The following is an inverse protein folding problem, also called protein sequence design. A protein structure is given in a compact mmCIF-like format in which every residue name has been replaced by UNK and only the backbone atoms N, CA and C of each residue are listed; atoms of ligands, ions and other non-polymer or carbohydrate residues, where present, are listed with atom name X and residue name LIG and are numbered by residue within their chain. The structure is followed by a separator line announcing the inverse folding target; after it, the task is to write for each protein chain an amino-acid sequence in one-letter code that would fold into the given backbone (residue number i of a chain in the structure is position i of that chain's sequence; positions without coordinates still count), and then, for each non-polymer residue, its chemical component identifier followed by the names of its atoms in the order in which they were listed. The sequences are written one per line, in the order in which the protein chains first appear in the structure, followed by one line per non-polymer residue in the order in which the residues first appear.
data_IF_016357361257
#
_entry.id   IF_016357361257
#
_cell.length_a   1.000
_cell.length_b   1.000
_cell.length_c   1.000
_cell.angle_alpha   90.00
_cell.angle_beta   90.00
_cell.angle_gamma   90.00
#
_symmetry.space_group_name_H-M   'P 1'
#
loop_
_entity.id
_entity.type
_entity.pdbx_description
1 polymer ?
#
# COMPACT_ATOMS: atom_id res chain seq x y z
N UNK A 1 -31.52 -37.26 -26.04
CA UNK A 1 -30.34 -37.25 -24.22
C UNK A 1 -30.78 -35.59 -24.59
N UNK A 2 -32.15 -34.80 -24.56
CA UNK A 2 -32.65 -33.80 -23.60
C UNK A 2 -33.16 -33.89 -22.39
N UNK A 3 -34.25 -34.79 -21.76
CA UNK A 3 -34.74 -35.41 -20.58
C UNK A 3 -34.64 -35.32 -19.75
N UNK A 4 -32.85 -35.72 -19.63
CA UNK A 4 -32.01 -36.00 -18.27
C UNK A 4 -32.17 -34.92 -17.14
N UNK A 5 -31.80 -33.50 -17.86
CA UNK A 5 -31.71 -32.43 -16.75
C UNK A 5 -32.74 -31.69 -16.35
N UNK A 6 -33.82 -31.84 -17.03
CA UNK A 6 -35.06 -31.48 -16.65
C UNK A 6 -35.49 -31.83 -15.38
N UNK A 7 -35.28 -33.71 -15.36
CA UNK A 7 -35.86 -34.52 -14.54
C UNK A 7 -34.64 -34.81 -13.38
N UNK A 8 -33.56 -34.11 -13.63
CA UNK A 8 -32.73 -34.25 -12.30
C UNK A 8 -32.96 -33.01 -11.54
N UNK A 9 -33.46 -31.81 -12.53
CA UNK A 9 -33.99 -30.85 -11.67
C UNK A 9 -34.91 -30.51 -10.60
N UNK A 10 -36.01 -30.96 -11.33
CA UNK A 10 -37.11 -31.53 -10.81
C UNK A 10 -37.00 -32.27 -9.53
N UNK A 11 -36.00 -33.38 -9.41
CA UNK A 11 -36.12 -34.61 -8.57
C UNK A 11 -34.98 -33.75 -7.40
N UNK A 12 -34.16 -32.96 -7.60
CA UNK A 12 -32.72 -32.68 -6.46
C UNK A 12 -32.85 -30.87 -5.84
N UNK A 13 -34.15 -30.21 -7.08
CA UNK A 13 -34.38 -28.72 -6.60
C UNK A 13 -32.99 -28.08 -7.03
N UNK A 14 -31.76 -28.36 -7.92
CA UNK A 14 -30.82 -27.75 -8.10
C UNK A 14 -30.68 -28.28 -9.75
N UNK A 15 -29.97 -27.11 -10.16
CA UNK A 15 -29.57 -27.63 -11.67
C UNK A 15 -28.08 -28.11 -11.80
N UNK A 16 -27.86 -29.26 -12.44
CA UNK A 16 -26.95 -30.31 -12.01
C UNK A 16 -25.59 -29.25 -13.12
N UNK A 17 -25.91 -28.49 -13.67
CA UNK A 17 -24.76 -28.04 -14.77
C UNK A 17 -24.08 -27.19 -13.25
N UNK A 18 -25.14 -26.03 -13.17
CA UNK A 18 -24.77 -25.13 -12.42
C UNK A 18 -24.35 -25.46 -11.35
N UNK A 19 -24.35 -26.11 -10.70
CA UNK A 19 -23.95 -27.03 -9.79
C UNK A 19 -22.21 -27.45 -9.76
N UNK A 20 -21.92 -27.80 -10.98
CA UNK A 20 -20.83 -28.33 -11.28
C UNK A 20 -19.94 -27.57 -12.07
N UNK A 21 -20.52 -26.77 -12.52
CA UNK A 21 -19.94 -25.31 -12.91
C UNK A 21 -19.41 -24.38 -11.31
N UNK A 22 -20.32 -24.41 -10.63
CA UNK A 22 -20.23 -23.77 -9.24
C UNK A 22 -18.70 -23.90 -8.25
N UNK A 23 -18.97 -25.59 -8.28
CA UNK A 23 -17.59 -26.47 -7.98
C UNK A 23 -16.09 -26.21 -8.83
N UNK A 24 -16.61 -25.93 -10.16
CA UNK A 24 -15.23 -25.34 -10.80
C UNK A 24 -14.68 -24.19 -10.56
N UNK A 25 -15.42 -23.76 -10.57
CA UNK A 25 -14.80 -22.23 -10.26
C UNK A 25 -14.09 -21.94 -8.48
N UNK A 26 -15.17 -22.87 -7.46
CA UNK A 26 -14.31 -22.79 -6.53
C UNK A 26 -12.91 -23.35 -6.30
N UNK A 27 -12.72 -24.16 -7.07
CA UNK A 27 -11.42 -25.19 -6.89
C UNK A 27 -10.71 -24.31 -7.99
N UNK A 28 -11.44 -23.48 -9.17
CA UNK A 28 -10.06 -22.87 -9.65
C UNK A 28 -9.36 -21.30 -8.82
N UNK A 29 -10.19 -20.99 -8.25
CA UNK A 29 -10.16 -20.01 -7.29
C UNK A 29 -8.97 -20.33 -6.28
N UNK A 30 -9.69 -21.12 -5.31
CA UNK A 30 -8.76 -21.86 -4.62
C UNK A 30 -6.95 -22.07 -4.79
N UNK A 31 -7.20 -22.77 -6.63
CA UNK A 31 -5.67 -23.12 -7.02
C UNK A 31 -5.20 -21.84 -7.14
N UNK A 32 -5.64 -21.02 -7.87
CA UNK A 32 -5.18 -19.27 -7.87
C UNK A 32 -4.56 -18.62 -6.81
N UNK A 33 -5.28 -18.47 -5.91
CA UNK A 33 -4.56 -18.14 -4.42
C UNK A 33 -3.26 -19.10 -3.99
N UNK A 34 -3.60 -20.32 -4.18
CA UNK A 34 -2.49 -21.45 -3.39
C UNK A 34 -1.05 -20.98 -4.93
N UNK A 35 -1.54 -20.59 -5.42
CA UNK A 35 -0.24 -20.50 -6.78
C UNK A 35 0.53 -19.05 -6.72
N UNK A 36 -0.88 -18.17 -6.21
CA UNK A 36 -0.19 -16.75 -5.41
C UNK A 36 0.94 -16.78 -4.43
N UNK A 37 0.45 -17.50 -3.73
CA UNK A 37 0.47 -17.62 -2.10
C UNK A 37 2.05 -18.22 -2.29
N UNK A 38 2.96 -19.47 -3.26
CA UNK A 38 4.05 -19.51 -3.82
C UNK A 38 4.54 -18.78 -4.27
N UNK A 39 4.08 -17.92 -5.39
CA UNK A 39 4.76 -16.57 -5.59
C UNK A 39 5.29 -15.78 -4.40
N UNK A 40 4.56 -15.38 -4.22
CA UNK A 40 4.70 -14.45 -2.88
C UNK A 40 6.04 -14.47 -1.85
N UNK A 41 6.10 -15.90 -1.31
CA UNK A 41 6.80 -16.71 -0.51
C UNK A 41 7.67 -17.05 -1.58
N UNK A 42 8.10 -17.03 -2.70
CA UNK A 42 9.32 -17.29 -3.05
C UNK A 42 9.87 -15.55 -3.23
N UNK A 43 9.12 -14.34 -3.00
CA UNK A 43 9.80 -13.50 -3.50
C UNK A 43 9.89 -12.58 -2.12
N UNK A 44 10.01 -13.66 -0.76
CA UNK A 44 10.44 -12.98 0.16
C UNK A 44 11.89 -13.00 0.26
N UNK A 45 11.69 -11.67 1.25
CA UNK A 45 13.66 -11.31 2.23
C UNK A 45 14.15 -12.69 2.49
N UNK A 46 15.25 -12.85 1.39
CA UNK A 46 16.20 -14.25 1.98
C UNK A 46 16.10 -15.66 1.32
N UNK A 47 14.94 -15.76 0.49
CA UNK A 47 14.66 -16.52 -0.18
C UNK A 47 15.73 -16.84 -1.20
N UNK A 48 16.27 -15.82 -1.56
CA UNK A 48 17.10 -15.95 -2.59
C UNK A 48 18.25 -14.80 -2.59
N UNK A 49 19.30 -15.82 -1.91
CA UNK A 49 20.83 -15.34 -1.49
C UNK A 49 21.64 -14.17 -2.45
N UNK A 50 22.03 -12.92 -1.86
CA UNK A 50 22.31 -12.09 -2.09
C UNK A 50 23.62 -12.11 -3.44
N UNK A 51 24.32 -13.09 -3.48
CA UNK A 51 25.28 -12.86 -4.55
C UNK A 51 24.77 -13.27 -5.70
N UNK A 52 23.48 -13.70 -5.84
CA UNK A 52 22.92 -13.88 -7.50
C UNK A 52 21.49 -13.72 -7.31
N UNK A 53 21.21 -12.71 -6.55
CA UNK A 53 20.05 -12.51 -6.23
C UNK A 53 18.78 -12.70 -7.35
N UNK A 54 18.76 -11.88 -8.29
CA UNK A 54 18.03 -11.71 -9.35
C UNK A 54 17.92 -12.83 -11.33
N UNK A 55 18.93 -13.34 -10.90
CA UNK A 55 19.03 -14.13 -12.23
C UNK A 55 18.56 -15.41 -11.21
N UNK A 56 19.03 -16.20 -10.14
CA UNK A 56 18.36 -17.09 -8.91
C UNK A 56 16.45 -16.75 -8.96
N UNK A 57 16.38 -15.28 -9.12
CA UNK A 57 14.83 -15.04 -8.60
C UNK A 57 13.86 -15.62 -9.29
N UNK A 58 14.65 -15.21 -11.47
CA UNK A 58 14.07 -15.08 -12.40
C UNK A 58 13.77 -16.56 -12.55
N UNK A 59 15.09 -17.28 -12.50
CA UNK A 59 14.98 -18.92 -12.73
C UNK A 59 13.79 -19.07 -11.47
N UNK A 60 13.62 -19.00 -10.16
CA UNK A 60 12.60 -19.85 -9.30
C UNK A 60 11.80 -18.91 -9.91
N UNK A 61 11.11 -18.35 -10.36
CA UNK A 61 9.82 -17.77 -11.00
C UNK A 61 9.50 -18.30 -11.96
N UNK A 62 10.63 -19.08 -13.16
CA UNK A 62 10.11 -19.96 -14.21
C UNK A 62 9.92 -21.30 -13.42
N UNK A 63 10.26 -21.70 -13.02
CA UNK A 63 10.14 -23.11 -12.20
C UNK A 63 8.80 -23.19 -11.17
N UNK A 64 8.53 -22.04 -10.88
CA UNK A 64 7.33 -21.98 -10.03
C UNK A 64 5.77 -21.58 -11.17
N UNK A 65 6.09 -21.30 -12.52
CA UNK A 65 5.50 -21.20 -13.28
C UNK A 65 5.01 -22.51 -13.79
N UNK A 66 6.30 -23.30 -14.53
CA UNK A 66 6.22 -24.74 -14.80
C UNK A 66 5.68 -25.35 -13.88
N UNK A 67 5.93 -26.18 -12.49
CA UNK A 67 5.11 -26.42 -11.75
C UNK A 67 3.22 -26.36 -11.96
N UNK A 68 3.03 -25.33 -11.63
CA UNK A 68 1.91 -24.56 -11.96
C UNK A 68 1.08 -25.16 -13.21
N UNK A 69 1.99 -24.82 -14.73
CA UNK A 69 0.55 -25.22 -15.29
C UNK A 69 1.16 -26.89 -15.34
N UNK A 70 1.71 -27.87 -15.04
CA UNK A 70 1.94 -28.85 -14.59
C UNK A 70 0.48 -29.37 -13.83
N UNK A 71 0.74 -28.72 -12.61
CA UNK A 71 -0.80 -29.00 -11.59
C UNK A 71 -2.14 -28.72 -12.61
N UNK A 72 -1.80 -27.49 -13.02
CA UNK A 72 -3.30 -26.78 -13.66
C UNK A 72 -3.27 -27.94 -14.40
N UNK A 73 -2.95 -28.23 -15.52
CA UNK A 73 -2.97 -29.18 -16.70
C UNK A 73 -3.72 -30.39 -16.16
N UNK A 74 -3.00 -31.27 -15.31
CA UNK A 74 -3.29 -32.21 -14.34
C UNK A 74 -4.85 -32.38 -13.62
N UNK A 75 -5.20 -30.73 -13.19
CA UNK A 75 -6.13 -30.80 -12.20
C UNK A 75 -7.44 -30.21 -13.24
N UNK A 76 -7.64 -29.74 -14.24
CA UNK A 76 -8.62 -29.88 -15.76
C UNK A 76 -8.72 -30.69 -15.87
N UNK A 77 -7.49 -31.72 -16.30
CA UNK A 77 -8.36 -33.06 -16.84
C UNK A 77 -8.94 -33.70 -15.82
N UNK A 78 -8.82 -33.43 -14.59
CA UNK A 78 -9.32 -34.58 -13.33
C UNK A 78 -11.17 -33.71 -13.24
N UNK A 79 -10.65 -32.67 -13.37
CA UNK A 79 -12.13 -31.68 -13.41
C UNK A 79 -13.19 -31.93 -14.73
N UNK A 80 -12.40 -31.97 -15.78
CA UNK A 80 -13.19 -32.59 -17.12
C UNK A 80 -14.02 -33.88 -16.40
N UNK A 81 -13.03 -35.14 -16.20
CA UNK A 81 -13.65 -36.10 -16.21
C UNK A 81 -14.98 -35.91 -14.83
N UNK A 82 -14.28 -35.52 -14.00
CA UNK A 82 -15.34 -35.49 -12.35
C UNK A 82 -16.60 -35.05 -13.19
N UNK A 83 -16.75 -33.67 -13.61
CA UNK A 83 -18.11 -33.30 -14.34
C UNK A 83 -18.61 -34.32 -15.13
N UNK A 84 -18.07 -34.89 -16.20
CA UNK A 84 -18.54 -35.64 -16.62
C UNK A 84 -19.10 -36.94 -16.25
N UNK A 85 -18.70 -37.66 -14.93
CA UNK A 85 -18.90 -38.24 -13.98
C UNK A 85 -20.25 -37.99 -13.43
N UNK A 86 -20.35 -37.34 -13.23
CA UNK A 86 -21.57 -36.46 -12.31
C UNK A 86 -22.76 -36.27 -13.11
N UNK A 87 -22.78 -35.57 -14.08
CA UNK A 87 -24.04 -35.21 -15.12
C UNK A 87 -23.95 -36.78 -15.80
N UNK A 88 -23.21 -37.90 -15.71
CA UNK A 88 -23.81 -39.32 -16.04
C UNK A 88 -24.45 -40.17 -15.20
N UNK A 89 -24.08 -40.00 -13.70
CA UNK A 89 -24.08 -40.93 -12.62
C UNK A 89 -24.38 -40.67 -11.11
N UNK A 90 -24.48 -39.18 -11.20
CA UNK A 90 -24.50 -38.92 -9.75
C UNK A 90 -25.76 -37.73 -9.83
N UNK A 91 -26.23 -36.95 -11.15
CA UNK A 91 -27.35 -36.60 -11.41
C UNK A 91 -28.55 -37.17 -12.17
N UNK A 92 -28.02 -38.42 -12.57
CA UNK A 92 -29.08 -39.18 -13.37
C UNK A 92 -30.06 -39.85 -12.75
N UNK A 93 -31.02 -39.35 -12.68
CA UNK A 93 -32.52 -39.96 -12.19
C UNK A 93 -32.98 -41.92 -12.59
N UNK A 94 -32.71 -42.78 -11.89
CA UNK A 94 -33.36 -44.23 -12.40
C UNK A 94 -34.64 -43.91 -13.08
N UNK A 95 -34.64 -44.62 -13.79
CA UNK A 95 -36.40 -44.67 -14.22
C UNK A 95 -37.48 -45.25 -13.38
N UNK A 96 -38.36 -44.71 -12.86
CA UNK A 96 -39.50 -44.96 -11.87
C UNK A 96 -39.66 -44.36 -10.42
N UNK A 97 -38.30 -43.07 -10.43
CA UNK A 97 -38.43 -42.33 -9.75
C UNK A 97 -38.73 -40.79 -9.50
N UNK A 98 -38.76 -40.42 -11.47
CA UNK A 98 -39.55 -39.56 -11.69
C UNK A 98 -41.35 -39.33 -11.65
N UNK A 99 -41.64 -38.66 -10.62
CA UNK A 99 -43.24 -38.81 -10.20
C UNK A 99 -44.06 -38.35 -11.63
N UNK A 100 -44.98 -39.25 -11.36
CA UNK A 100 -46.09 -38.82 -12.68
C UNK A 100 -46.31 -37.60 -12.42
N UNK A 101 -46.28 -36.29 -13.22
CA UNK A 101 -46.67 -35.17 -12.99
C UNK A 101 -48.44 -34.94 -12.84
N UNK A 102 -48.80 -35.72 -12.75
CA UNK A 102 -50.33 -35.95 -12.63
C UNK A 102 -51.01 -36.67 -11.50
N UNK A 103 -49.43 -37.62 -10.73
CA UNK A 103 -50.05 -38.16 -9.55
C UNK A 103 -50.21 -36.76 -7.93
N UNK A 104 -51.05 -35.90 -8.18
CA UNK A 104 -51.18 -34.76 -7.01
C UNK A 104 -52.23 -35.41 -5.89
N UNK A 105 -52.57 -36.86 -5.38
CA UNK A 105 -53.07 -37.55 -5.53
C UNK A 105 -52.96 -38.73 -4.75
N UNK A 106 -51.76 -38.72 -3.76
CA UNK A 106 -51.47 -39.86 -2.51
C UNK A 106 -50.78 -38.87 -1.47
N UNK A 107 -51.75 -38.36 -1.02
CA UNK A 107 -51.96 -38.55 0.33
C UNK A 107 -53.24 -37.90 1.06
N UNK A 108 -54.44 -38.07 0.97
CA UNK A 108 -55.65 -37.82 1.74
C UNK A 108 -55.29 -38.40 3.40
N UNK A 109 -54.28 -37.75 4.02
CA UNK A 109 -54.31 -37.65 5.86
C UNK A 109 -53.66 -36.28 6.03
N UNK A 110 -54.94 -35.44 6.33
CA UNK A 110 -55.31 -34.54 7.87
C UNK A 110 -54.32 -34.48 8.11
N UNK A 111 -53.34 -33.07 8.55
CA UNK A 111 -53.34 -32.23 9.67
C UNK A 111 -53.51 -30.97 9.64
N UNK A 112 -54.45 -30.26 9.80
CA UNK A 112 -54.49 -28.64 9.97
C UNK A 112 -53.48 -28.05 10.87
N UNK A 113 -52.76 -27.45 10.18
CA UNK A 113 -51.50 -26.51 11.10
C UNK A 113 -51.73 -24.82 10.00
N UNK A 114 -52.93 -23.99 9.63
CA UNK A 114 -52.35 -22.55 10.54
C UNK A 114 -51.82 -22.04 9.69
N UNK A 115 -51.75 -22.18 8.30
CA UNK A 115 -51.37 -20.94 7.30
C UNK A 115 -52.46 -21.42 6.21
N UNK A 116 -53.19 -20.65 6.48
CA UNK A 116 -54.75 -20.40 4.99
C UNK A 116 -53.50 -19.57 4.10
N UNK A 117 -54.33 -19.68 2.80
CA UNK A 117 -53.61 -19.67 1.60
C UNK A 117 -53.79 -18.12 1.52
N UNK A 118 -54.54 -17.14 2.17
CA UNK A 118 -54.63 -15.78 2.44
C UNK A 118 -52.97 -15.62 3.54
N UNK A 119 -52.90 -15.85 4.34
CA UNK A 119 -51.22 -16.21 5.03
C UNK A 119 -50.04 -16.05 4.57
N UNK A 120 -50.08 -17.11 3.09
CA UNK A 120 -48.54 -17.12 2.32
C UNK A 120 -49.06 -15.68 1.27
N UNK A 121 -50.12 -15.39 0.60
CA UNK A 121 -50.34 -13.75 -0.34
C UNK A 121 -49.83 -13.04 0.42
N UNK A 122 -50.03 -12.86 2.03
CA UNK A 122 -50.11 -11.68 2.90
C UNK A 122 -47.65 -11.75 3.33
N UNK A 123 -47.27 -12.92 3.41
CA UNK A 123 -46.21 -13.06 3.56
C UNK A 123 -44.92 -12.82 1.79
N UNK A 124 -45.52 -13.28 1.01
CA UNK A 124 -45.58 -12.64 -0.68
C UNK A 124 -45.30 -11.09 -0.45
N UNK A 125 -46.48 -10.60 -0.27
CA UNK A 125 -46.36 -9.53 -0.06
C UNK A 125 -45.36 -8.62 0.57
N UNK A 126 -45.27 -9.36 1.93
CA UNK A 126 -44.41 -8.43 2.41
C UNK A 126 -42.65 -8.89 2.08
N UNK A 127 -42.80 -9.68 1.22
CA UNK A 127 -41.35 -9.97 1.14
C UNK A 127 -41.04 -9.35 -0.34
N UNK A 128 -42.35 -8.91 -1.15
CA UNK A 128 -42.06 -8.31 -2.35
C UNK A 128 -41.25 -7.21 -1.72
N UNK A 129 -42.09 -6.10 -1.04
CA UNK A 129 -42.19 -4.92 -0.38
C UNK A 129 -40.67 -4.97 0.72
N UNK A 130 -39.98 -6.02 0.86
CA UNK A 130 -38.85 -6.15 1.30
C UNK A 130 -37.74 -6.38 0.44
N UNK A 131 -38.17 -6.89 -0.42
CA UNK A 131 -37.19 -6.55 -1.70
C UNK A 131 -37.45 -5.30 -2.46
N UNK A 132 -38.35 -4.65 -2.55
CA UNK A 132 -38.04 -3.65 -3.39
C UNK A 132 -37.77 -2.63 -2.05
N UNK A 133 -37.75 -2.37 -1.19
CA UNK A 133 -37.05 -1.82 -0.10
C UNK A 133 -35.59 -1.89 0.18
N UNK A 134 -34.51 -3.45 -0.39
CA UNK A 134 -33.55 -3.40 -0.07
C UNK A 134 -32.66 -3.42 -1.58
N UNK A 135 -34.10 -3.23 -2.50
CA UNK A 135 -33.01 -2.63 -3.93
C UNK A 135 -32.89 -1.73 -4.01
N UNK A 136 -33.86 -0.23 -3.53
CA UNK A 136 -33.79 1.18 -2.94
C UNK A 136 -32.15 1.32 -2.64
N UNK A 137 -32.42 0.79 -0.86
CA UNK A 137 -31.20 0.64 -0.53
C UNK A 137 -29.59 0.33 -1.27
N UNK A 138 -29.65 -0.83 -2.27
CA UNK A 138 -28.67 -1.33 -2.96
C UNK A 138 -28.46 -0.14 -3.51
N UNK A 139 -29.43 0.59 -4.32
CA UNK A 139 -29.12 1.62 -5.38
C UNK A 139 -28.67 3.07 -4.73
N UNK A 140 -29.01 3.47 -3.48
CA UNK A 140 -28.10 4.07 -2.46
C UNK A 140 -26.98 3.39 -2.24
N UNK A 141 -26.12 2.25 -1.83
CA UNK A 141 -25.29 2.33 -1.61
C UNK A 141 -24.21 2.05 -2.36
N UNK A 142 -24.63 2.15 -3.83
CA UNK A 142 -23.89 1.65 -4.82
C UNK A 142 -23.56 4.07 -5.15
N UNK A 143 -24.47 4.39 -5.28
CA UNK A 143 -24.44 5.84 -5.19
C UNK A 143 -23.32 6.35 -4.20
N UNK A 144 -23.73 5.98 -3.03
CA UNK A 144 -22.66 6.10 -1.88
C UNK A 144 -20.76 5.71 -2.00
N UNK A 145 -20.89 4.49 -2.94
CA UNK A 145 -19.46 4.26 -2.56
C UNK A 145 -19.13 4.69 -4.06
N UNK A 146 -20.15 5.05 -5.34
CA UNK A 146 -19.59 6.53 -6.37
C UNK A 146 -18.82 7.41 -5.81
N UNK A 147 -19.24 7.74 -4.71
CA UNK A 147 -19.35 9.12 -4.43
C UNK A 147 -17.80 9.00 -3.84
N UNK A 148 -17.83 8.16 -2.87
CA UNK A 148 -16.26 7.61 -1.87
C UNK A 148 -15.57 7.61 -3.05
N UNK A 149 -15.60 6.99 -4.00
CA UNK A 149 -14.39 6.71 -4.87
C UNK A 149 -14.02 7.67 -5.28
N UNK A 150 -14.68 8.85 -5.93
CA UNK A 150 -14.61 10.29 -6.23
C UNK A 150 -13.63 10.72 -5.55
N UNK A 151 -14.68 10.73 -4.20
CA UNK A 151 -13.87 11.73 -3.04
C UNK A 151 -12.33 11.38 -3.03
N UNK A 152 -12.15 10.08 -2.86
CA UNK A 152 -10.59 9.13 -2.96
C UNK A 152 -10.13 9.28 -3.48
N UNK A 153 -10.27 9.34 -5.32
CA UNK A 153 -9.39 9.99 -6.42
C UNK A 153 -9.01 11.28 -6.20
N UNK A 154 -9.79 12.23 -5.83
CA UNK A 154 -9.37 13.35 -5.63
C UNK A 154 -8.69 13.76 -4.47
N UNK A 155 -8.34 13.13 -3.26
CA UNK A 155 -7.73 13.36 -2.24
C UNK A 155 -6.50 12.72 -2.90
N UNK A 156 -5.73 11.29 -3.16
CA UNK A 156 -5.08 11.18 -4.03
C UNK A 156 -4.36 11.79 -4.63
N UNK A 157 -5.01 12.98 -6.00
CA UNK A 157 -4.28 13.73 -6.65
C UNK A 157 -3.99 14.87 -5.60
N UNK A 158 -4.12 15.43 -4.68
CA UNK A 158 -4.11 16.60 -3.59
C UNK A 158 -2.85 15.80 -3.29
N UNK A 159 -2.67 14.60 -2.62
CA UNK A 159 -1.66 13.97 -1.81
C UNK A 159 -0.34 13.94 -2.52
N UNK A 160 -0.40 13.40 -4.04
CA UNK A 160 0.45 13.82 -5.11
C UNK A 160 0.76 15.12 -5.35
N UNK A 161 0.03 15.94 -5.71
CA UNK A 161 0.70 17.55 -5.52
C UNK A 161 1.11 18.06 -4.26
N UNK A 162 0.93 17.80 -3.44
CA UNK A 162 1.63 18.46 -2.09
C UNK A 162 3.22 17.23 -1.95
N UNK A 163 3.16 16.17 -2.15
CA UNK A 163 4.52 15.76 -2.74
C UNK A 163 5.23 16.23 -4.01
N UNK A 164 5.11 16.80 -4.59
CA UNK A 164 5.30 17.69 -5.93
C UNK A 164 5.73 18.93 -4.98
N UNK A 165 5.16 19.91 -4.50
CA UNK A 165 5.18 20.88 -3.72
C UNK A 165 6.87 20.78 -2.73
N UNK A 166 6.63 19.29 -2.00
CA UNK A 166 7.62 19.38 -1.05
C UNK A 166 8.93 19.11 -1.61
N UNK A 167 9.04 18.36 -2.69
CA UNK A 167 9.94 18.02 -3.79
C UNK A 167 10.54 19.27 -4.27
N UNK A 168 9.72 20.51 -4.56
CA UNK A 168 10.31 21.06 -5.40
C UNK A 168 10.72 22.22 -4.69
N UNK A 169 10.05 21.98 -3.58
CA UNK A 169 11.05 23.21 -2.08
C UNK A 169 12.24 22.14 -1.68
N UNK A 170 12.24 21.07 -1.42
CA UNK A 170 13.92 20.54 -0.92
C UNK A 170 14.54 20.45 -1.69
N UNK A 171 14.38 20.66 -3.69
CA UNK A 171 15.39 20.82 -4.26
C UNK A 171 15.91 21.84 -4.54
N UNK A 172 14.99 23.47 -4.47
CA UNK A 172 15.22 24.57 -4.17
C UNK A 172 16.10 25.29 -3.25
N UNK A 173 15.91 24.21 -1.79
CA UNK A 173 16.67 24.92 -0.90
C UNK A 173 18.08 24.15 -1.09
N UNK A 174 18.07 23.10 -1.64
CA UNK A 174 19.50 22.21 -1.72
C UNK A 174 19.98 22.79 -2.43
N UNK A 175 19.87 23.37 -3.97
CA UNK A 175 20.54 24.15 -4.25
C UNK A 175 20.98 25.55 -4.41
N UNK A 176 20.01 26.07 -3.25
CA UNK A 176 20.55 27.44 -2.59
C UNK A 176 21.52 27.62 -1.62
N UNK A 177 21.09 26.25 -1.11
CA UNK A 177 22.59 25.76 0.11
C UNK A 177 24.17 25.44 -0.58
N UNK A 178 23.98 24.98 -1.94
CA UNK A 178 25.01 24.52 -2.89
C UNK A 178 25.47 25.79 -3.38
N UNK A 179 24.79 26.54 -3.77
CA UNK A 179 25.31 27.74 -4.33
C UNK A 179 25.81 28.87 -2.91
N UNK A 180 25.48 28.78 -1.80
CA UNK A 180 26.28 29.30 -1.35
C UNK A 180 27.37 28.95 -0.58
N UNK A 181 27.20 27.55 -0.48
CA UNK A 181 28.67 27.26 -0.38
C UNK A 181 29.90 27.17 -1.14
N UNK A 182 29.20 27.45 -2.70
CA UNK A 182 30.12 28.09 -3.85
C UNK A 182 30.40 28.94 -3.49
N UNK A 183 29.55 30.26 -3.25
CA UNK A 183 30.41 31.32 -2.96
C UNK A 183 30.72 31.61 -1.56
N UNK A 184 30.79 31.06 -0.29
CA UNK A 184 31.75 31.16 0.56
C UNK A 184 33.78 31.35 0.40
N UNK A 185 33.76 30.39 -0.14
CA UNK A 185 35.48 30.96 -0.69
C UNK A 185 35.81 31.67 -1.28
N UNK A 186 34.88 32.06 -2.62
CA UNK A 186 35.32 33.35 -3.52
C UNK A 186 35.05 34.64 -2.33
N UNK A 187 34.24 34.76 -1.39
CA UNK A 187 34.09 35.39 -0.12
C UNK A 187 35.05 35.64 0.97
N UNK A 188 35.64 35.46 1.23
CA UNK A 188 36.42 34.46 2.15
C UNK A 188 37.94 35.27 1.48
N UNK A 189 38.35 34.45 0.50
CA UNK A 189 39.10 35.43 -0.54
C UNK A 189 39.38 36.57 -0.91
N UNK A 190 38.14 37.29 -1.40
CA UNK A 190 37.82 38.73 -1.14
C UNK A 190 38.66 39.56 -0.11
N UNK A 191 37.78 39.08 0.79
CA UNK A 191 38.43 39.68 2.78
C UNK A 191 39.92 39.40 2.59
N UNK A 192 40.29 38.64 2.40
CA UNK A 192 41.49 38.47 2.64
C UNK A 192 42.37 39.05 1.80
N UNK A 193 42.37 39.35 0.55
CA UNK A 193 42.84 40.67 -0.60
C UNK A 193 42.86 41.91 -0.08
N UNK A 194 41.69 42.50 0.51
CA UNK A 194 40.86 43.59 0.82
C UNK A 194 41.86 44.01 2.18
N UNK A 195 42.30 42.78 3.35
CA UNK A 195 43.04 43.47 4.29
C UNK A 195 44.45 43.49 3.73
N UNK A 196 44.76 42.33 3.13
CA UNK A 196 46.41 42.36 2.14
C UNK A 196 46.41 44.18 1.95
N UNK A 197 45.60 44.46 0.77
CA UNK A 197 45.61 45.78 0.37
C UNK A 197 45.61 46.89 1.56
N UNK A 198 45.22 46.65 2.67
CA UNK A 198 44.54 47.84 3.45
C UNK A 198 45.77 47.69 4.42
N UNK A 199 46.37 46.36 4.82
CA UNK A 199 47.70 46.80 5.48
C UNK A 199 48.72 47.47 4.67
N UNK A 200 48.89 47.38 2.86
CA UNK A 200 49.72 47.60 2.45
C UNK A 200 49.80 48.83 2.37
N UNK A 201 48.46 49.65 2.18
CA UNK A 201 48.34 50.84 2.10
C UNK A 201 48.79 51.36 3.52
N UNK A 202 48.43 50.75 4.70
CA UNK A 202 48.78 51.19 6.16
C UNK A 202 50.30 51.69 6.44
N UNK A 203 51.32 50.62 5.54
CA UNK A 203 52.66 50.31 5.52
C UNK A 203 53.34 51.61 5.06
N UNK A 204 52.50 51.99 3.58
CA UNK A 204 52.74 53.04 2.61
C UNK A 204 52.57 54.53 3.29
N UNK A 205 51.90 54.50 4.20
CA UNK A 205 51.10 56.03 5.11
C UNK A 205 52.83 56.04 6.31
N UNK A 206 52.73 54.60 6.87
CA UNK A 206 53.54 54.55 8.11
C UNK A 206 55.02 55.04 7.70
N UNK A 207 55.28 54.37 6.33
CA UNK A 207 56.60 55.08 5.80
C UNK A 207 56.94 56.00 5.28
N UNK A 208 55.56 57.09 4.77
CA UNK A 208 55.80 58.55 4.23
C UNK A 208 55.85 58.77 5.46
N UNK A 209 55.18 58.54 6.51
CA UNK A 209 54.95 59.86 8.17
C UNK A 209 56.27 59.35 7.87
N UNK A 210 57.44 58.16 8.39
CA UNK A 210 58.97 57.98 8.79
C UNK A 210 59.63 59.05 7.98
N UNK A 211 59.58 59.15 6.69
CA UNK A 211 60.42 59.57 5.38
C UNK A 211 60.39 61.31 5.76
N UNK A 212 59.00 61.45 6.24
CA UNK A 212 58.42 63.47 6.69
C UNK A 212 58.73 63.29 8.06
N UNK A 213 59.32 62.35 9.10
CA UNK A 213 59.88 62.41 10.63
C UNK A 213 61.31 62.52 10.25
N UNK A 214 61.79 61.64 9.57
CA UNK A 214 63.61 61.56 9.07
C UNK A 214 63.71 62.76 8.76
N UNK A 215 63.62 63.47 7.68
CA UNK A 215 63.94 65.23 6.82
C UNK A 215 63.92 65.96 8.41
N UNK A 216 63.05 66.12 9.50
CA UNK A 216 62.47 66.84 10.57
C UNK A 216 63.27 66.66 11.97
N UNK A 217 64.24 65.76 11.50
CA UNK A 217 64.50 64.81 13.18
C UNK A 217 66.09 64.93 13.51
N UNK A 218 67.32 65.88 12.89
CA UNK A 218 68.42 65.97 13.25
C UNK A 218 68.82 66.60 14.45
N UNK A 219 67.98 66.06 15.12
CA UNK A 219 68.55 66.72 16.91
C UNK A 219 68.36 65.96 18.20
N UNK A 220 69.51 65.18 18.73
CA UNK A 220 69.59 64.60 20.18
C UNK A 220 69.36 63.47 20.49
N UNK A 221 70.39 62.74 20.92
CA UNK A 221 70.72 61.63 22.07
C UNK A 221 69.24 61.92 23.26
N UNK A 222 68.96 61.24 24.19
CA UNK A 222 69.47 59.81 24.78
C UNK A 222 68.11 59.18 25.82
N UNK A 223 68.79 57.88 25.69
CA UNK A 223 68.54 57.47 26.94
C UNK A 223 67.07 57.54 27.75
N UNK A 224 66.38 56.70 27.91
CA UNK A 224 66.42 55.81 29.62
C UNK A 224 64.99 54.86 29.39
N UNK A 225 65.01 53.89 30.42
CA UNK A 225 64.15 52.79 30.29
C UNK A 225 62.97 52.45 31.28
N UNK A 226 62.41 51.67 31.05
CA UNK A 226 60.84 51.90 31.50
C UNK A 226 59.25 51.12 30.97
N UNK A 227 59.65 49.67 31.80
CA UNK A 227 58.52 48.85 32.06
C UNK A 227 57.10 48.72 31.19
N UNK A 228 56.78 47.77 30.72
CA UNK A 228 55.57 46.68 30.84
C UNK A 228 54.23 47.24 31.48
N UNK A 229 53.60 47.55 30.60
CA UNK A 229 51.72 46.26 31.01
C UNK A 229 51.36 46.12 29.20
N UNK A 230 51.29 44.94 29.17
CA UNK A 230 49.79 44.56 27.81
C UNK A 230 48.70 43.68 28.92
N UNK A 231 47.14 44.68 28.45
CA UNK A 231 46.31 43.79 29.07
C UNK A 231 45.71 42.93 27.83
N UNK A 232 45.42 41.91 28.30
CA UNK A 232 44.55 40.78 28.09
C UNK A 232 43.58 41.36 27.31
N UNK A 233 43.19 40.02 26.14
CA UNK A 233 41.93 40.30 25.64
C UNK A 233 41.44 38.77 26.03
N UNK A 234 40.48 37.85 26.09
CA UNK A 234 40.14 36.94 26.43
C UNK A 234 39.57 36.17 25.18
N UNK A 235 40.44 34.86 24.62
CA UNK A 235 39.11 34.09 24.09
C UNK A 235 38.01 33.90 24.30
N UNK A 236 37.43 33.36 23.32
CA UNK A 236 35.95 32.49 23.75
C UNK A 236 34.63 32.88 24.83
N UNK A 237 34.10 33.07 24.00
CA UNK A 237 32.62 32.45 24.44
C UNK A 237 31.45 32.43 23.42
N UNK A 238 31.32 31.45 22.34
CA UNK A 238 29.92 31.77 21.42
C UNK A 238 28.99 30.39 22.03
N UNK A 239 28.00 30.41 22.42
CA UNK A 239 26.99 29.67 23.09
C UNK A 239 26.64 28.35 21.90
N UNK A 240 26.76 26.96 22.10
CA UNK A 240 26.42 25.56 21.54
C UNK A 240 25.22 26.19 21.99
N UNK A 241 24.27 25.97 20.45
CA UNK A 241 22.97 26.03 20.30
C UNK A 241 22.79 24.74 19.76
N UNK A 242 22.49 23.62 20.86
CA UNK A 242 22.26 22.11 20.65
C UNK A 242 20.80 22.38 20.29
N UNK A 243 20.42 22.27 18.56
CA UNK A 243 19.23 21.94 18.04
C UNK A 243 19.19 20.40 18.32
N UNK A 244 18.60 20.01 19.32
CA UNK A 244 17.75 18.91 19.14
C UNK A 244 16.69 18.12 17.93
N UNK A 245 17.28 17.22 17.34
CA UNK A 245 16.69 16.76 16.22
C UNK A 245 15.11 15.98 17.12
N UNK A 246 14.45 16.71 17.39
CA UNK A 246 12.72 15.91 17.29
C UNK A 246 12.61 14.90 16.04
N UNK A 247 13.27 13.73 16.88
CA UNK A 247 12.90 12.70 15.42
C UNK A 247 11.46 11.89 15.80
N UNK A 248 10.80 12.77 14.67
CA UNK A 248 9.28 12.80 14.87
C UNK A 248 8.93 11.44 13.61
N UNK A 249 8.65 10.31 14.71
CA UNK A 249 7.98 8.88 14.08
C UNK A 249 7.12 8.81 13.49
N UNK A 250 7.37 8.59 12.03
CA UNK A 250 6.10 8.50 11.47
C UNK A 250 5.38 6.75 11.84
N UNK A 251 4.30 7.15 12.70
CA UNK A 251 3.22 6.06 13.31
C UNK A 251 3.33 5.49 12.07
N UNK A 252 4.00 4.39 10.61
CA UNK A 252 3.69 3.61 10.21
C UNK A 252 3.37 2.61 11.08
N UNK A 253 2.16 1.95 11.38
CA UNK A 253 1.81 0.47 11.45
C UNK A 253 0.80 0.31 12.01
N UNK A 254 -0.36 0.22 11.33
CA UNK A 254 -1.10 -1.22 11.59
C UNK A 254 -2.74 -0.89 10.92
N UNK A 255 -2.90 -0.56 9.61
CA UNK A 255 -4.24 -0.73 9.08
C UNK A 255 -4.16 -2.64 8.15
N UNK A 256 -3.15 -3.02 8.34
CA UNK A 256 -3.34 -5.04 7.71
C UNK A 256 -3.60 -5.48 8.97
N UNK A 257 -3.75 -5.35 10.66
CA UNK A 257 -3.93 -5.89 11.46
C UNK A 257 -5.55 -5.79 11.71
N UNK A 258 -6.82 -5.02 11.19
CA UNK A 258 -8.10 -4.74 11.46
C UNK A 258 -8.29 -5.56 10.27
N UNK A 259 -8.00 -5.75 8.43
CA UNK A 259 -8.66 -6.96 8.15
C UNK A 259 -8.56 -8.25 8.38
N UNK A 260 -7.31 -8.50 9.00
CA UNK A 260 -7.48 -10.34 9.71
C UNK A 260 -8.47 -10.58 10.62
N UNK A 261 -8.65 -9.25 11.20
CA UNK A 261 -9.80 -9.56 12.39
C UNK A 261 -11.42 -9.53 12.75
N UNK A 262 -11.60 -9.51 10.98
CA UNK A 262 -12.94 -8.88 10.70
C UNK A 262 -13.13 -10.58 9.93
N UNK A 263 -12.14 -11.42 9.03
CA UNK A 263 -12.66 -12.30 8.63
C UNK A 263 -12.06 -13.76 9.31
N UNK A 264 -11.73 -13.55 10.43
CA UNK A 264 -11.56 -14.43 11.76
C UNK A 264 -12.74 -14.43 12.26
N UNK A 265 -14.05 -13.37 12.16
CA UNK A 265 -14.98 -13.10 12.95
C UNK A 265 -16.18 -13.86 12.66
N UNK A 266 -16.37 -14.35 11.14
CA UNK A 266 -17.24 -14.93 10.62
C UNK A 266 -17.14 -16.29 10.50
N UNK A 267 -16.27 -16.82 11.36
CA UNK A 267 -16.02 -18.62 11.31
C UNK A 267 -16.13 -19.42 12.40
N UNK A 268 -16.11 -18.21 13.60
CA UNK A 268 -16.37 -18.64 14.72
C UNK A 268 -17.78 -18.62 15.35
N UNK A 269 -18.75 -18.34 14.43
CA UNK A 269 -19.97 -18.29 15.05
C UNK A 269 -21.09 -19.45 14.60
N UNK A 270 -20.80 -20.84 14.22
CA UNK A 270 -21.59 -22.03 14.60
C UNK A 270 -20.78 -23.32 15.31
N UNK A 271 -20.72 -23.10 16.51
CA UNK A 271 -20.58 -23.97 17.15
C UNK A 271 -21.02 -23.19 19.07
N UNK A 272 -21.30 -24.12 19.79
CA UNK A 272 -22.55 -24.53 20.64
C UNK A 272 -23.45 -23.64 20.11
N UNK A 273 -24.46 -25.16 20.52
CA UNK A 273 -25.84 -25.38 21.43
C UNK A 273 -25.66 -24.87 22.89
#
# INVERSE_FOLDING_TARGET
MEDGDESAAAALGLSPQLFVNEVHGIIADISAEAFEYCLQAAAAPGVVGAAKAAEKATDLQRGLNAVHHVVKDRLDKRMANWEKFCLRHCFDVPEGFVADENDSSCAKESHKNGTSDSDLDLELDSLRRKLESANKESENLEREMSSLERQSMHKRKLDSSISEIQKLFEDKLMQGFEDLVKAIPALRQKIIDMNKKRTEIRCLVDQQVWNTSSVRGNKRQTLDKGTATAPRFPSSVLPYIIITPCIYTPLTNNLSSRFYCMWCRHSRGRQYL
#
